data_IF_639528238777
#
_entry.id   IF_639528238777
#
_cell.length_a   1.000
_cell.length_b   1.000
_cell.length_c   1.000
_cell.angle_alpha   90.00
_cell.angle_beta   90.00
_cell.angle_gamma   90.00
#
_symmetry.space_group_name_H-M   'P 1'
#
loop_
_entity.id
_entity.type
_entity.pdbx_description
1 polymer ?
#
# COMPACT_ATOMS: atom_id res chain seq x y z
N UNK A 1 11.08 7.70 1.70
CA UNK A 1 12.04 6.54 1.62
C UNK A 1 12.78 5.90 2.61
N UNK A 2 12.65 4.61 3.02
CA UNK A 2 12.86 4.46 4.43
C UNK A 2 13.79 2.94 3.92
N UNK A 3 14.43 2.63 4.54
CA UNK A 3 15.52 1.20 4.62
C UNK A 3 15.33 0.65 5.82
N UNK A 4 14.63 -0.80 5.87
CA UNK A 4 14.74 -1.86 6.96
C UNK A 4 16.27 -2.85 6.79
N UNK A 5 16.97 -2.57 7.64
CA UNK A 5 18.24 -3.10 7.44
C UNK A 5 18.33 -4.24 8.78
N UNK A 6 17.97 -3.79 9.98
CA UNK A 6 17.60 -4.84 11.01
C UNK A 6 16.32 -5.17 11.95
N UNK A 7 15.16 -5.18 11.49
CA UNK A 7 13.95 -5.09 12.53
C UNK A 7 13.44 -6.51 12.88
N UNK A 8 13.09 -6.45 13.91
CA UNK A 8 11.83 -7.38 13.96
C UNK A 8 10.85 -7.00 13.67
N UNK A 9 9.95 -6.45 14.14
CA UNK A 9 8.40 -5.65 13.57
C UNK A 9 8.62 -4.64 12.78
N UNK A 10 8.34 -5.11 11.59
CA UNK A 10 7.93 -4.46 10.18
C UNK A 10 6.89 -3.68 9.93
N UNK A 11 6.29 -2.30 10.38
CA UNK A 11 5.38 -1.31 10.47
C UNK A 11 5.53 -0.32 10.06
N UNK A 12 4.51 0.53 8.72
CA UNK A 12 5.03 1.44 8.13
C UNK A 12 3.07 2.33 8.40
N UNK A 13 3.24 3.28 8.23
CA UNK A 13 1.19 4.19 8.40
C UNK A 13 1.72 5.00 7.64
N UNK A 14 0.54 5.16 6.88
CA UNK A 14 0.46 6.33 6.58
C UNK A 14 -1.49 6.89 6.32
N UNK A 15 -1.49 8.51 5.71
CA UNK A 15 -3.19 8.97 5.92
C UNK A 15 -3.55 9.87 4.99
N UNK A 16 -4.23 10.16 4.57
CA UNK A 16 -4.57 10.93 3.55
C UNK A 16 -6.07 11.35 3.87
N UNK A 17 -6.64 12.18 3.81
CA UNK A 17 -8.16 13.32 3.55
C UNK A 17 -8.13 12.84 2.74
N UNK A 18 -10.17 12.99 2.11
CA UNK A 18 -10.47 12.93 0.99
C UNK A 18 -10.58 14.08 0.04
N UNK A 19 -10.32 15.70 0.87
CA UNK A 19 -10.18 16.79 0.02
C UNK A 19 -9.05 16.96 -0.41
N UNK A 20 -8.18 16.22 -0.48
CA UNK A 20 -6.75 16.18 -1.15
C UNK A 20 -6.94 15.19 -2.45
N UNK A 21 -7.65 14.91 -2.32
CA UNK A 21 -8.34 13.81 -3.68
C UNK A 21 -9.41 14.36 -5.16
N UNK A 22 -8.96 14.62 -6.14
CA UNK A 22 -10.14 15.11 -6.77
C UNK A 22 -11.22 14.21 -7.02
N UNK A 23 -12.43 14.81 -6.64
CA UNK A 23 -13.67 14.12 -6.68
C UNK A 23 -14.26 13.35 -8.40
N UNK A 24 -15.02 12.60 -8.58
CA UNK A 24 -15.52 11.63 -9.35
C UNK A 24 -14.61 10.70 -9.76
N UNK A 25 -13.16 10.86 -9.46
CA UNK A 25 -12.18 9.84 -9.92
C UNK A 25 -12.23 8.58 -9.06
N UNK A 26 -11.23 7.25 -9.41
CA UNK A 26 -11.38 6.45 -8.73
C UNK A 26 -9.73 6.31 -8.49
N UNK A 27 -9.29 6.12 -7.61
CA UNK A 27 -7.68 5.94 -6.99
C UNK A 27 -7.16 4.71 -6.77
N UNK A 28 -5.80 4.19 -7.46
CA UNK A 28 -5.20 2.98 -6.73
C UNK A 28 -4.28 3.25 -5.88
N UNK A 29 -4.43 2.56 -4.41
CA UNK A 29 -3.60 2.37 -3.40
C UNK A 29 -2.27 1.48 -3.77
N UNK A 30 -1.08 2.13 -3.97
CA UNK A 30 0.30 0.99 -4.45
C UNK A 30 1.32 1.47 -3.17
N UNK A 31 1.72 0.68 -2.84
CA UNK A 31 3.02 0.62 -1.88
C UNK A 31 4.18 0.43 -3.16
N UNK A 32 4.88 1.10 -3.10
CA UNK A 32 6.28 0.70 -3.29
C UNK A 32 7.29 0.35 -2.88
N UNK A 33 7.77 -0.52 -3.58
CA UNK A 33 8.75 -1.37 -2.72
C UNK A 33 10.15 -1.97 -3.56
N UNK A 34 11.32 -2.01 -2.77
CA UNK A 34 12.62 -2.79 -3.54
C UNK A 34 12.89 -4.00 -2.30
N UNK A 35 13.26 -4.82 -3.04
CA UNK A 35 14.09 -6.06 -2.07
C UNK A 35 15.56 -6.05 -2.60
N UNK A 36 16.04 -5.84 -1.34
CA UNK A 36 17.44 -6.40 -1.59
C UNK A 36 17.99 -7.88 -1.92
N UNK A 37 19.35 -7.79 -2.76
CA UNK A 37 19.55 -9.18 -3.14
C UNK A 37 19.40 -10.01 -1.67
N UNK A 38 19.81 -9.79 -0.78
CA UNK A 38 20.11 -10.19 0.04
C UNK A 38 18.94 -10.64 1.09
N UNK A 39 17.68 -10.25 1.03
CA UNK A 39 16.59 -9.80 1.52
C UNK A 39 16.18 -11.10 2.92
N UNK A 40 16.03 -11.24 4.16
CA UNK A 40 15.81 -12.17 4.55
C UNK A 40 14.50 -11.87 5.98
N UNK A 41 14.12 -12.87 6.77
CA UNK A 41 13.16 -13.15 7.53
C UNK A 41 11.70 -12.48 6.88
N UNK A 42 11.55 -12.77 5.76
CA UNK A 42 10.22 -12.13 5.30
C UNK A 42 9.09 -13.47 4.85
N UNK A 43 9.54 -14.76 5.60
CA UNK A 43 8.95 -16.06 5.43
C UNK A 43 7.39 -16.24 5.55
N UNK A 44 7.16 -15.38 6.53
CA UNK A 44 5.79 -15.06 7.05
C UNK A 44 4.99 -13.85 5.71
N UNK A 45 4.02 -14.46 5.13
CA UNK A 45 3.46 -13.41 4.35
C UNK A 45 3.35 -11.55 4.68
N UNK A 46 3.65 -10.52 4.56
CA UNK A 46 3.73 -9.49 4.88
C UNK A 46 1.90 -8.77 5.04
N UNK A 47 1.75 -7.87 5.60
CA UNK A 47 0.15 -7.35 5.43
C UNK A 47 0.52 -6.18 5.08
N UNK A 48 -0.53 -5.94 3.59
CA UNK A 48 -0.99 -4.46 3.23
C UNK A 48 -2.77 -4.38 3.34
N UNK A 49 -2.74 -2.98 4.03
CA UNK A 49 -4.13 -2.96 4.42
C UNK A 49 -4.22 -1.47 4.16
N UNK A 50 -5.76 -0.89 3.46
CA UNK A 50 -6.25 0.42 3.15
C UNK A 50 -7.67 0.55 4.23
N UNK A 51 -7.43 1.55 5.17
CA UNK A 51 -8.96 1.48 5.89
C UNK A 51 -9.31 2.70 5.31
N UNK A 52 -11.09 2.41 5.68
CA UNK A 52 -12.01 3.41 4.43
C UNK A 52 -12.30 4.33 6.11
N UNK A 53 -12.56 5.61 5.85
CA UNK A 53 -13.16 6.91 7.02
C UNK A 53 -14.33 5.45 8.28
N UNK A 54 -15.16 5.07 7.73
CA UNK A 54 -16.12 3.99 8.50
C UNK A 54 -15.39 3.18 9.04
N UNK A 55 -14.52 2.79 9.35
CA UNK A 55 -13.57 1.26 9.38
C UNK A 55 -13.60 0.11 8.70
N UNK A 56 -13.76 0.41 7.51
CA UNK A 56 -14.34 -0.96 6.72
C UNK A 56 -12.75 -0.89 6.14
N UNK A 57 -12.07 -2.47 5.71
CA UNK A 57 -10.78 -2.33 5.90
C UNK A 57 -10.60 -3.87 4.33
N UNK A 58 -9.99 -2.89 3.71
CA UNK A 58 -9.33 -3.71 3.02
C UNK A 58 -7.86 -4.57 3.54
N UNK A 59 -7.55 -5.97 3.28
CA UNK A 59 -6.32 -6.55 3.64
C UNK A 59 -5.71 -7.49 2.86
N UNK A 60 -4.50 -7.47 2.52
CA UNK A 60 -3.94 -8.19 1.39
C UNK A 60 -2.57 -8.08 1.85
N UNK A 61 -2.43 -10.02 1.45
CA UNK A 61 -1.07 -10.48 2.16
C UNK A 61 -0.34 -10.89 1.23
N UNK A 62 1.12 -10.75 1.25
CA UNK A 62 2.04 -10.58 -0.12
C UNK A 62 3.29 -11.60 0.65
N UNK A 63 4.21 -12.47 0.12
CA UNK A 63 5.18 -13.37 0.22
C UNK A 63 5.70 -12.03 -0.57
N UNK A 64 6.84 -11.75 0.11
CA UNK A 64 7.95 -10.48 0.04
C UNK A 64 8.83 -11.49 -0.71
N UNK A 65 9.19 -13.24 -0.50
CA UNK A 65 10.59 -13.34 -0.45
C UNK A 65 10.31 -13.92 -1.83
N UNK A 66 9.10 -14.50 -2.59
CA UNK A 66 8.82 -14.51 -3.60
C UNK A 66 8.53 -13.42 -5.11
N UNK A 67 8.98 -11.93 -4.53
CA UNK A 67 8.99 -10.62 -5.29
C UNK A 67 10.42 -10.39 -5.87
N UNK A 68 10.54 -10.12 -7.22
CA UNK A 68 11.26 -9.85 -7.61
C UNK A 68 12.74 -8.56 -6.99
N UNK A 69 14.01 -9.37 -7.03
CA UNK A 69 15.12 -8.50 -5.86
C UNK A 69 15.55 -7.60 -7.26
N UNK A 70 16.44 -6.73 -6.35
CA UNK A 70 16.81 -5.02 -7.24
C UNK A 70 15.85 -4.48 -7.81
N UNK A 71 14.59 -4.68 -7.89
CA UNK A 71 13.67 -4.01 -9.20
C UNK A 71 13.21 -3.56 -8.16
N UNK A 72 12.41 -2.55 -8.80
CA UNK A 72 11.20 -1.33 -8.34
C UNK A 72 9.72 -2.29 -8.17
N UNK A 73 8.92 -2.52 -7.52
CA UNK A 73 8.12 -3.00 -8.03
C UNK A 73 7.11 -2.32 -7.36
N UNK A 74 5.79 -2.61 -7.11
CA UNK A 74 4.25 -2.40 -6.58
C UNK A 74 3.27 -2.73 -6.38
N UNK A 75 3.03 -3.03 -4.96
CA UNK A 75 2.00 -3.73 -4.53
C UNK A 75 0.71 -3.00 -4.47
N UNK A 76 -0.39 -3.58 -5.26
CA UNK A 76 -1.80 -2.16 -4.83
C UNK A 76 -2.66 -2.97 -3.71
N UNK A 77 -3.29 -2.80 -2.88
CA UNK A 77 -4.10 -3.17 -1.99
C UNK A 77 -5.27 -2.88 -1.98
N UNK A 78 -6.21 -1.63 -2.66
CA UNK A 78 -7.00 -1.21 -2.87
C UNK A 78 -7.36 -0.22 -3.90
N UNK A 79 -8.68 0.05 -3.89
CA UNK A 79 -9.10 1.32 -4.34
C UNK A 79 -10.11 2.14 -3.71
N UNK A 80 -9.80 3.89 -4.09
CA UNK A 80 -10.50 4.64 -3.40
C UNK A 80 -11.47 5.14 -4.48
N UNK A 81 -12.69 4.97 -4.32
CA UNK A 81 -13.55 5.86 -5.50
C UNK A 81 -14.45 7.05 -4.17
N UNK A 82 -13.87 8.17 -5.08
CA UNK A 82 -14.33 9.45 -4.44
C UNK A 82 -15.52 9.79 -5.13
N UNK A 83 -16.47 9.51 -4.45
CA UNK A 83 -18.12 9.91 -4.63
C UNK A 83 -17.95 11.38 -4.34
N UNK A 84 -18.73 12.34 -6.03
CA UNK A 84 -19.29 13.63 -6.09
C UNK A 84 -20.38 13.75 -5.08
N UNK A 85 -20.10 14.19 -3.81
CA UNK A 85 -20.97 14.42 -2.93
C UNK A 85 -20.58 15.46 -2.24
N UNK A 86 -21.75 16.65 -1.86
CA UNK A 86 -21.57 17.77 -1.22
C UNK A 86 -22.08 17.74 0.50
N UNK A 87 -21.71 15.94 0.48
CA UNK A 87 -21.32 15.86 1.94
C UNK A 87 -20.21 16.59 2.54
N UNK A 88 -20.34 17.60 3.07
CA UNK A 88 -20.03 18.48 4.65
C UNK A 88 -19.26 18.15 5.34
N UNK A 89 -18.57 16.94 4.97
CA UNK A 89 -18.03 16.16 6.05
C UNK A 89 -16.46 16.10 5.13
N UNK A 90 -15.06 17.25 5.95
CA UNK A 90 -14.52 17.52 4.77
C UNK A 90 -13.41 16.48 5.80
N UNK A 91 -13.86 15.45 6.72
CA UNK A 91 -12.93 14.41 7.76
C UNK A 91 -12.34 13.12 7.43
N UNK A 92 -13.13 12.87 6.67
CA UNK A 92 -13.02 11.61 5.87
C UNK A 92 -11.38 11.17 5.80
N UNK A 93 -11.09 10.37 6.53
CA UNK A 93 -9.72 9.60 6.33
C UNK A 93 -9.33 8.47 5.83
N UNK A 94 -8.64 8.51 5.19
CA UNK A 94 -8.02 6.90 4.52
C UNK A 94 -6.65 6.82 5.38
N UNK A 95 -6.92 5.35 6.14
CA UNK A 95 -5.47 5.43 6.05
C UNK A 95 -4.86 3.66 5.74
N UNK A 96 -3.81 3.89 5.79
CA UNK A 96 -2.78 2.51 4.66
C UNK A 96 -1.58 2.13 5.47
N UNK A 97 -1.82 0.74 5.87
CA UNK A 97 -0.66 -0.02 6.84
C UNK A 97 0.09 -0.75 5.96
N UNK A 98 1.31 -1.11 6.01
CA UNK A 98 2.46 -2.69 5.98
C UNK A 98 2.65 -2.98 7.34
N UNK A 99 2.49 -4.18 7.69
CA UNK A 99 2.98 -4.81 8.81
C UNK A 99 3.59 -6.48 8.42
N UNK A 100 4.70 -6.71 9.25
CA UNK A 100 4.80 -7.88 9.40
C UNK A 100 5.68 -8.03 10.76
N UNK A 101 4.97 -8.73 12.11
CA UNK A 101 4.79 -8.97 13.49
C UNK A 101 5.71 -10.05 14.12
N UNK A 102 6.04 -10.57 12.48
CA UNK A 102 6.21 -11.92 13.25
C UNK A 102 7.92 -12.00 13.98
N UNK A 103 8.30 -12.84 14.51
CA UNK A 103 9.72 -12.80 15.51
C UNK A 103 10.81 -13.12 14.45
N UNK A 104 10.62 -13.29 13.75
CA UNK A 104 11.57 -13.56 11.79
C UNK A 104 12.60 -11.76 12.37
N UNK A 105 13.92 -12.15 12.21
CA UNK A 105 14.81 -11.23 12.30
C UNK A 105 14.62 -10.23 10.51
N UNK A 106 13.91 -9.45 10.20
CA UNK A 106 13.85 -8.65 8.91
C UNK A 106 15.17 -7.62 8.64
N UNK A 107 15.25 -7.96 7.13
CA UNK A 107 16.71 -7.19 6.75
C UNK A 107 16.59 -6.98 5.26
N UNK A 108 16.65 -5.86 4.80
CA UNK A 108 16.83 -6.10 3.05
C UNK A 108 15.79 -5.56 2.23
N UNK A 109 14.87 -4.92 2.65
CA UNK A 109 13.37 -4.34 2.43
C UNK A 109 13.88 -2.73 2.18
N UNK A 110 13.36 -2.00 1.14
CA UNK A 110 13.10 -0.73 0.71
C UNK A 110 12.11 0.07 0.52
N UNK A 111 11.38 0.11 1.71
CA UNK A 111 10.54 0.99 1.24
C UNK A 111 10.33 2.93 0.80
N UNK A 112 9.56 2.70 -0.14
CA UNK A 112 9.64 4.27 -0.88
C UNK A 112 8.68 4.97 -0.27
N UNK A 113 7.68 4.39 -0.29
CA UNK A 113 6.38 5.16 -0.12
C UNK A 113 5.10 4.67 -0.96
N UNK A 114 3.83 5.44 -0.76
CA UNK A 114 2.79 4.82 -1.15
C UNK A 114 1.95 5.96 -2.46
N UNK A 115 1.81 5.44 -3.50
CA UNK A 115 0.98 6.10 -4.51
C UNK A 115 -0.26 5.82 -4.73
N UNK A 116 -1.26 6.97 -4.35
CA UNK A 116 -2.03 7.03 -4.88
C UNK A 116 -2.31 7.61 -6.36
N UNK A 117 -3.02 6.73 -6.88
CA UNK A 117 -2.98 7.70 -8.78
C UNK A 117 -4.18 7.32 -9.19
N UNK A 118 -4.42 8.17 -9.91
CA UNK A 118 -6.09 7.76 -10.79
C UNK A 118 -5.97 6.62 -11.37
N UNK A 119 -6.85 5.73 -11.26
CA UNK A 119 -7.09 4.78 -12.14
C UNK A 119 -7.19 4.85 -13.85
N UNK A 120 -6.42 4.40 -14.21
CA UNK A 120 -6.69 4.58 -15.71
C UNK A 120 -8.14 4.28 -16.54
N UNK A 121 -8.67 4.57 -17.03
CA UNK A 121 -9.75 3.87 -17.85
C UNK A 121 -9.57 2.60 -18.46
N UNK A 122 -9.95 1.28 -18.33
CA UNK A 122 -9.62 0.51 -19.06
C UNK A 122 -10.45 0.84 -20.71
N UNK A 123 -9.76 1.67 -21.24
CA UNK A 123 -10.03 1.05 -22.69
C UNK A 123 -9.55 -0.38 -22.99
N UNK A 124 -10.61 -0.70 -23.67
CA UNK A 124 -10.98 -2.38 -24.10
C UNK A 124 -9.80 -2.80 -25.43
N UNK A 125 -9.08 -3.65 -25.09
CA UNK A 125 -8.73 -3.93 -26.66
C UNK A 125 -9.30 -4.80 -26.74
N UNK A 126 -10.49 -4.51 -27.57
CA UNK A 126 -11.13 -5.72 -28.66
C UNK A 126 -9.86 -6.15 -29.58
N UNK A 127 -9.49 -7.08 -29.49
CA UNK A 127 -9.24 -7.45 -30.24
C UNK A 127 -9.90 -8.75 -31.55
#
# INVERSE_FOLDING_TARGET
MAMFKEITWLEAHGKIRQHMLSSTLTYDVLFELLIKPYVTGFIKPTTFALTFPKAAKVVIKENLESRPRSIWFTIKVGEIKVEDKHDCDSDKEYEFSMYNHSEDRKSGLIFKGIHIRPKQPSYGSSS
#
